data_IF_881469488139
#
_entry.id   IF_881469488139
#
_cell.length_a   1.000
_cell.length_b   1.000
_cell.length_c   1.000
_cell.angle_alpha   90.00
_cell.angle_beta   90.00
_cell.angle_gamma   90.00
#
_symmetry.space_group_name_H-M   'P 1'
#
loop_
_entity.id
_entity.type
_entity.pdbx_description
1 polymer ?
#
# COMPACT_ATOMS: atom_id res chain seq x y z
N UNK A 1 21.33 -12.66 12.66
CA UNK A 1 20.32 -12.76 11.83
C UNK A 1 19.21 -13.12 11.90
N UNK A 2 17.62 -12.78 12.26
CA UNK A 2 17.01 -13.17 12.74
C UNK A 2 15.90 -12.94 11.50
N UNK A 3 15.62 -13.64 10.94
CA UNK A 3 14.77 -14.10 9.65
C UNK A 3 13.27 -14.51 10.22
N UNK A 4 12.83 -13.51 10.43
CA UNK A 4 11.23 -13.74 10.99
C UNK A 4 10.11 -14.03 9.79
N UNK A 5 10.12 -14.88 9.37
CA UNK A 5 8.56 -15.69 8.43
C UNK A 5 7.42 -15.54 8.86
N UNK A 6 6.87 -14.58 8.81
CA UNK A 6 5.33 -14.68 9.44
C UNK A 6 4.57 -14.93 8.07
N UNK A 7 4.47 -16.29 7.95
CA UNK A 7 3.83 -16.98 6.91
C UNK A 7 2.93 -17.26 8.32
N UNK A 8 1.32 -16.59 7.88
CA UNK A 8 0.04 -16.83 7.89
C UNK A 8 -0.79 -15.58 8.85
N UNK A 9 -1.85 -15.47 8.29
CA UNK A 9 -2.83 -14.24 8.55
C UNK A 9 -3.62 -14.00 7.40
N UNK A 10 -3.91 -14.74 6.63
CA UNK A 10 -4.58 -14.77 5.55
C UNK A 10 -5.92 -14.99 5.42
N UNK A 11 -6.59 -14.40 6.99
CA UNK A 11 -8.56 -14.42 6.87
C UNK A 11 -8.83 -13.64 7.74
N UNK A 12 -8.55 -12.46 7.81
CA UNK A 12 -9.41 -11.11 8.16
C UNK A 12 -9.51 -10.12 7.46
N UNK A 13 -9.19 -9.93 6.14
CA UNK A 13 -9.55 -9.23 5.14
C UNK A 13 -10.36 -9.03 4.66
N UNK A 14 -11.94 -8.46 5.25
CA UNK A 14 -13.34 -8.46 4.52
C UNK A 14 -12.77 -7.24 4.33
N UNK A 15 -12.97 -7.12 2.48
CA UNK A 15 -12.55 -5.26 1.92
C UNK A 15 -14.21 -5.22 2.38
N UNK A 16 -13.86 -4.45 2.97
CA UNK A 16 -15.25 -2.93 2.54
C UNK A 16 -15.06 -2.34 1.23
N UNK A 17 -15.59 -3.51 0.80
CA UNK A 17 -15.48 -3.15 -0.91
C UNK A 17 -16.90 -1.95 -0.80
N UNK A 18 -16.17 -0.56 -0.76
CA UNK A 18 -17.08 0.66 -1.40
C UNK A 18 -16.08 0.29 -2.82
N UNK A 19 -17.07 -0.32 -3.64
CA UNK A 19 -17.31 0.03 -5.14
C UNK A 19 -17.30 1.33 -5.94
N UNK A 20 -16.73 1.85 -5.80
CA UNK A 20 -16.53 3.46 -6.25
C UNK A 20 -15.82 3.43 -7.86
N UNK A 21 -16.79 2.28 -8.37
CA UNK A 21 -17.02 2.76 -10.23
C UNK A 21 -17.20 3.88 -10.53
N UNK A 22 -15.93 4.64 -10.68
CA UNK A 22 -16.18 6.19 -10.60
C UNK A 22 -14.49 6.36 -12.04
N UNK A 23 -14.84 6.74 -13.14
CA UNK A 23 -13.68 7.24 -13.31
C UNK A 23 -12.81 8.43 -13.15
N UNK A 24 -12.37 8.17 -11.92
CA UNK A 24 -11.14 9.10 -11.61
C UNK A 24 -10.16 9.79 -12.20
N UNK A 25 -10.47 11.18 -12.37
CA UNK A 25 -9.45 12.32 -13.16
C UNK A 25 -8.62 12.87 -11.75
N UNK A 26 -7.90 12.70 -11.49
CA UNK A 26 -7.24 12.96 -10.42
C UNK A 26 -6.71 12.02 -9.88
N UNK A 27 -5.23 11.87 -8.80
CA UNK A 27 -4.88 11.18 -7.70
C UNK A 27 -5.54 11.59 -6.76
N UNK A 28 -6.68 10.06 -6.34
CA UNK A 28 -7.62 9.99 -5.01
C UNK A 28 -6.18 9.88 -3.82
N UNK A 29 -6.54 10.62 -3.03
CA UNK A 29 -5.60 9.70 -1.49
C UNK A 29 -6.57 9.04 -1.03
N UNK A 30 -5.62 8.12 -0.31
CA UNK A 30 -6.22 6.77 0.68
C UNK A 30 -6.15 6.59 1.83
N UNK A 31 -7.06 7.02 3.05
CA UNK A 31 -7.14 7.05 4.24
C UNK A 31 -7.80 5.35 4.85
N UNK A 32 -6.65 5.19 5.77
CA UNK A 32 -6.72 4.10 6.46
C UNK A 32 -7.11 4.15 7.79
N UNK A 33 -7.53 3.61 8.63
CA UNK A 33 -7.55 2.87 9.67
C UNK A 33 -6.92 2.20 10.61
N UNK A 34 -5.98 2.00 11.79
CA UNK A 34 -4.82 1.60 12.09
C UNK A 34 -5.26 -0.53 11.80
N UNK A 35 -4.61 -1.39 11.13
CA UNK A 35 -4.98 -2.64 10.55
C UNK A 35 -5.68 -2.62 9.36
N UNK A 36 -6.45 -1.39 8.89
CA UNK A 36 -6.91 -1.76 7.40
C UNK A 36 -6.23 -1.92 6.43
N UNK A 37 -6.28 -2.43 5.15
CA UNK A 37 -5.55 -3.16 3.93
C UNK A 37 -6.19 -2.09 3.01
N UNK A 38 -5.40 -1.62 1.72
CA UNK A 38 -5.66 -1.22 0.82
C UNK A 38 -5.27 -2.21 -0.26
N UNK A 39 -5.67 -2.64 -1.89
CA UNK A 39 -4.47 -2.95 -2.54
C UNK A 39 -4.77 -2.41 -3.97
N UNK A 40 -4.02 -2.57 -4.54
CA UNK A 40 -4.15 -2.16 -5.98
C UNK A 40 -2.75 -2.93 -7.11
N UNK A 41 -3.77 -3.09 -8.22
CA UNK A 41 -2.09 -3.46 -9.33
C UNK A 41 -1.81 -3.10 -10.33
N UNK A 42 -0.42 -2.63 -10.22
CA UNK A 42 0.22 -1.73 -10.60
C UNK A 42 0.75 -2.20 -12.56
N UNK A 43 0.88 -1.20 -12.87
CA UNK A 43 1.12 -1.60 -14.69
C UNK A 43 2.75 -1.57 -14.93
N UNK A 44 3.05 -1.41 -16.45
CA UNK A 44 4.17 -1.57 -16.34
C UNK A 44 4.62 -0.14 -16.34
N UNK A 45 4.13 0.74 -16.33
CA UNK A 45 5.09 2.23 -15.94
C UNK A 45 5.61 2.71 -14.34
N UNK A 46 4.98 1.50 -13.63
CA UNK A 46 5.27 1.87 -12.28
C UNK A 46 4.47 3.07 -11.12
N UNK A 47 4.66 3.06 -9.85
CA UNK A 47 4.14 3.66 -9.37
C UNK A 47 5.14 4.37 -8.11
N UNK A 48 4.56 5.74 -7.59
CA UNK A 48 5.30 5.99 -6.26
C UNK A 48 4.07 6.29 -5.77
N UNK A 49 4.29 6.05 -4.28
CA UNK A 49 3.67 6.26 -3.19
C UNK A 49 4.03 7.38 -2.00
N UNK A 50 3.00 8.04 -1.87
CA UNK A 50 4.49 8.65 -0.13
C UNK A 50 3.10 8.55 0.63
N UNK A 51 3.36 8.62 1.83
CA UNK A 51 2.57 8.41 2.95
C UNK A 51 2.68 9.99 3.76
N UNK A 52 1.46 10.54 3.65
CA UNK A 52 1.29 11.96 3.95
C UNK A 52 1.66 11.83 5.38
N UNK A 53 0.88 10.60 5.99
CA UNK A 53 0.65 10.56 7.66
C UNK A 53 0.40 9.54 7.92
N UNK A 54 1.20 9.08 9.34
CA UNK A 54 0.99 8.20 9.67
C UNK A 54 2.05 7.35 9.69
N UNK A 55 2.02 5.02 9.74
CA UNK A 55 2.79 4.31 9.84
C UNK A 55 2.37 3.52 8.67
N UNK A 56 2.69 2.87 7.32
CA UNK A 56 1.86 1.92 6.49
C UNK A 56 3.44 0.69 6.32
N UNK A 57 2.90 -0.70 6.38
CA UNK A 57 3.29 -1.71 6.04
C UNK A 57 3.09 -2.18 4.69
N UNK A 58 3.75 -2.26 3.52
CA UNK A 58 3.71 -2.37 1.96
C UNK A 58 4.45 -3.83 1.30
N UNK A 59 3.70 -4.66 1.05
CA UNK A 59 4.37 -5.45 -0.36
C UNK A 59 4.28 -5.33 -1.76
N UNK A 60 4.93 -5.53 -2.38
CA UNK A 60 4.90 -5.84 -4.14
C UNK A 60 5.16 -6.84 -4.40
N UNK A 61 4.28 -7.22 -5.27
CA UNK A 61 4.68 -8.58 -6.19
C UNK A 61 5.48 -8.72 -7.18
N UNK A 62 6.60 -9.67 -6.68
CA UNK A 62 8.05 -9.52 -7.42
C UNK A 62 8.95 -9.10 -6.72
N UNK A 63 9.01 -8.48 -5.49
CA UNK A 63 9.59 -7.64 -4.86
C UNK A 63 10.10 -8.62 -3.15
N UNK A 64 11.29 -8.98 -3.49
CA UNK A 64 11.79 -10.01 -2.17
C UNK A 64 11.80 -9.07 -0.51
N UNK A 65 11.62 -7.88 -0.44
CA UNK A 65 11.42 -7.52 0.72
C UNK A 65 9.50 -6.38 0.49
N UNK A 66 9.44 -6.54 2.25
CA UNK A 66 8.79 -5.44 2.29
C UNK A 66 8.86 -4.09 2.53
N UNK A 67 8.01 -3.28 2.82
CA UNK A 67 8.83 -1.92 3.10
C UNK A 67 7.71 -1.41 4.53
N UNK A 68 8.29 -0.31 5.70
CA UNK A 68 7.36 0.27 6.36
C UNK A 68 7.66 1.83 5.88
N UNK A 69 6.83 2.31 5.42
CA UNK A 69 7.12 4.02 5.43
C UNK A 69 6.01 5.04 6.36
N UNK A 70 7.10 5.80 6.84
CA UNK A 70 6.27 6.66 7.76
C UNK A 70 6.24 8.15 6.88
N UNK A 71 5.25 8.68 7.82
CA UNK A 71 5.25 9.86 7.27
C UNK A 71 6.11 10.64 7.10
N UNK A 72 5.92 11.35 5.17
CA UNK A 72 7.22 12.15 4.85
C UNK A 72 7.65 10.97 3.71
N UNK A 73 7.80 9.78 4.00
CA UNK A 73 8.34 9.14 3.51
C UNK A 73 7.43 8.35 1.53
N UNK A 74 8.44 7.89 1.13
CA UNK A 74 8.27 7.71 0.07
C UNK A 74 8.52 6.15 -0.72
N UNK A 75 8.15 5.71 -1.61
CA UNK A 75 8.14 4.12 -2.05
C UNK A 75 8.05 3.90 -3.81
N UNK A 76 8.80 3.87 -4.57
CA UNK A 76 8.45 3.91 -5.91
C UNK A 76 8.37 1.95 -6.11
N UNK A 77 7.64 1.71 -6.84
CA UNK A 77 7.46 0.56 -6.70
C UNK A 77 7.17 -0.07 -8.73
N UNK A 78 8.47 -0.41 -8.94
CA UNK A 78 9.39 -0.74 -9.50
C UNK A 78 8.61 -1.93 -11.12
N UNK A 79 7.74 -1.83 -11.51
CA UNK A 79 7.20 -2.70 -12.89
C UNK A 79 6.19 -3.33 -12.08
N UNK A 80 5.23 -3.94 -13.07
CA UNK A 80 4.02 -4.43 -12.48
C UNK A 80 3.89 -5.69 -11.56
N UNK A 81 2.37 -5.74 -11.08
CA UNK A 81 2.41 -6.57 -9.50
C UNK A 81 1.45 -6.31 -8.61
N UNK A 82 0.89 -6.78 -8.09
CA UNK A 82 -0.07 -6.39 -7.17
C UNK A 82 0.87 -5.73 -5.98
N UNK A 83 0.06 -4.52 -5.43
CA UNK A 83 0.60 -4.05 -4.26
C UNK A 83 -0.13 -3.91 -3.07
N UNK A 84 0.32 -4.61 -1.59
CA UNK A 84 -0.88 -5.05 -0.52
C UNK A 84 -0.11 -3.41 0.00
N UNK A 85 -1.35 -2.11 0.73
CA UNK A 85 -0.65 -2.17 1.88
C UNK A 85 -1.84 -1.71 3.10
N UNK A 86 -0.98 -2.27 4.53
CA UNK A 86 -1.41 -2.06 5.39
C UNK A 86 -1.03 -0.73 6.60
N UNK A 87 -1.96 -0.29 7.35
CA UNK A 87 -1.84 0.93 7.79
C UNK A 87 -1.73 0.13 9.47
N UNK A 88 -0.61 0.20 9.62
CA UNK A 88 0.53 0.29 11.09
C UNK A 88 -0.37 0.93 11.99
N UNK A 89 -0.38 2.38 11.82
CA UNK A 89 -0.62 3.51 12.50
C UNK A 89 -1.81 4.55 11.42
N UNK A 90 -3.03 4.61 11.89
CA UNK A 90 -3.75 5.21 11.28
C UNK A 90 -3.06 6.22 10.09
N UNK A 91 -3.50 6.32 8.84
CA UNK A 91 -2.40 6.64 7.59
C UNK A 91 -2.93 7.43 6.60
N UNK A 92 -2.64 8.20 5.77
CA UNK A 92 -3.12 8.68 4.65
C UNK A 92 -1.70 8.87 3.46
N UNK A 93 -2.11 8.09 2.75
CA UNK A 93 -0.97 8.04 1.45
C UNK A 93 -1.77 8.43 0.17
N UNK A 94 -0.93 8.82 -1.13
CA UNK A 94 -1.59 8.58 -2.02
C UNK A 94 -0.32 8.48 -3.55
N UNK A 95 -0.60 8.38 -4.62
CA UNK A 95 0.82 8.78 -5.62
C UNK A 95 1.54 10.28 -5.69
N UNK A 96 2.03 10.21 -5.84
CA UNK A 96 3.26 11.43 -6.02
C UNK A 96 4.08 11.72 -7.18
N UNK A 97 4.56 12.74 -8.14
CA UNK A 97 5.36 12.80 -8.81
C UNK A 97 6.87 12.08 -8.64
N UNK A 98 7.08 11.37 -9.61
CA UNK A 98 8.31 10.79 -9.33
C UNK A 98 9.53 11.35 -8.73
#
# INVERSE_FOLDING_TARGET
>A
MATAMLRGLWQAVRPHHRTARGKTKGPEQVVLEEGAVWSCRVRAGGLRLTCCEGLLWLTHEGEPTDKVVKAGGSVRLDGPGLVVVQALRPARFGPSEP
#
